data_IF_412441795749
#
_entry.id   IF_412441795749
#
_cell.length_a   1.000
_cell.length_b   1.000
_cell.length_c   1.000
_cell.angle_alpha   90.00
_cell.angle_beta   90.00
_cell.angle_gamma   90.00
#
_symmetry.space_group_name_H-M   'P 1'
#
loop_
_entity.id
_entity.type
_entity.pdbx_description
1 polymer ?
#
# COMPACT_ATOMS: atom_id res chain seq x y z
N UNK A 1 -17.92 -30.74 2.73
CA UNK A 1 -16.29 -30.39 2.46
C UNK A 1 -16.51 -29.04 2.23
N UNK A 2 -16.41 -28.40 3.04
CA UNK A 2 -16.22 -27.01 2.82
C UNK A 2 -14.57 -26.91 3.62
N UNK A 3 -13.64 -25.89 2.94
CA UNK A 3 -12.64 -26.02 3.75
C UNK A 3 -12.34 -24.41 4.02
N UNK A 4 -12.17 -25.37 5.58
CA UNK A 4 -11.55 -23.76 6.30
C UNK A 4 -10.11 -23.04 5.75
N UNK A 5 -10.72 -22.06 5.17
CA UNK A 5 -9.60 -21.06 5.21
C UNK A 5 -9.51 -20.59 6.52
N UNK A 6 -8.16 -20.78 7.01
CA UNK A 6 -7.67 -19.98 8.04
C UNK A 6 -7.77 -18.62 7.21
N UNK A 7 -8.39 -17.78 8.35
CA UNK A 7 -8.58 -16.43 7.86
C UNK A 7 -7.36 -15.55 9.07
N UNK A 8 -6.41 -15.72 7.87
CA UNK A 8 -5.18 -14.79 8.56
C UNK A 8 -5.53 -13.51 7.45
N UNK A 9 -5.55 -12.65 8.24
CA UNK A 9 -6.03 -10.94 7.78
C UNK A 9 -6.09 -11.19 6.15
N UNK A 10 -7.39 -11.06 5.77
CA UNK A 10 -7.56 -11.73 4.39
C UNK A 10 -7.85 -10.05 3.77
N UNK A 11 -6.95 -9.38 3.41
CA UNK A 11 -6.95 -8.26 2.41
C UNK A 11 -7.43 -8.59 0.88
N UNK A 12 -8.25 -8.03 0.90
CA UNK A 12 -9.12 -8.08 -0.35
C UNK A 12 -9.10 -7.49 -1.84
N UNK A 13 -9.59 -7.20 -2.83
CA UNK A 13 -9.79 -6.27 -3.26
C UNK A 13 -10.58 -6.63 -4.86
N UNK A 14 -11.13 -5.68 -5.33
CA UNK A 14 -12.43 -6.21 -6.70
C UNK A 14 -11.22 -6.19 -7.94
N UNK A 15 -10.92 -6.81 -8.74
CA UNK A 15 -10.22 -6.96 -9.98
C UNK A 15 -11.17 -6.28 -11.28
N UNK A 16 -11.12 -5.33 -11.21
CA UNK A 16 -11.73 -5.00 -12.28
C UNK A 16 -11.45 -3.85 -13.20
N UNK A 17 -10.07 -3.22 -12.96
CA UNK A 17 -9.61 -2.83 -13.94
C UNK A 17 -8.09 -2.61 -14.32
N UNK A 18 -7.04 -2.21 -14.73
CA UNK A 18 -5.72 -2.26 -15.01
C UNK A 18 -5.01 -1.85 -13.96
N UNK A 19 -5.50 -1.20 -12.91
CA UNK A 19 -5.24 -0.63 -11.77
C UNK A 19 -5.45 -0.65 -10.46
N UNK A 20 -4.91 -1.61 -9.04
CA UNK A 20 -5.64 -1.25 -8.04
C UNK A 20 -6.46 -0.24 -7.17
N UNK A 21 -7.50 -0.02 -7.09
CA UNK A 21 -8.01 1.48 -6.67
C UNK A 21 -8.33 1.05 -5.44
N UNK A 22 -7.91 1.58 -4.24
CA UNK A 22 -8.28 1.56 -3.06
C UNK A 22 -9.68 1.53 -2.41
N UNK A 23 -10.28 2.64 -3.08
CA UNK A 23 -11.94 2.44 -2.96
C UNK A 23 -12.91 0.89 -2.94
N UNK A 24 -11.81 0.10 -3.94
CA UNK A 24 -12.59 -1.46 -4.12
C UNK A 24 -11.23 -2.56 -3.05
N UNK A 25 -10.62 -2.08 -2.45
CA UNK A 25 -9.87 -2.81 -1.57
C UNK A 25 -10.62 -2.88 0.15
N UNK A 26 -11.27 -3.77 0.46
CA UNK A 26 -11.26 -4.79 1.86
C UNK A 26 -10.26 -5.02 2.39
N UNK A 27 -9.79 -4.18 3.36
CA UNK A 27 -8.97 -4.67 4.50
C UNK A 27 -8.99 -4.33 5.91
N UNK A 28 -8.53 -4.59 7.08
CA UNK A 28 -8.33 -3.98 8.24
C UNK A 28 -8.29 -2.51 7.73
N UNK A 29 -8.30 -1.83 9.38
CA UNK A 29 -8.37 -0.20 9.16
C UNK A 29 -7.07 -0.02 9.35
N UNK A 30 -5.64 -0.45 9.78
CA UNK A 30 -4.64 -0.57 10.00
C UNK A 30 -3.91 -0.55 8.46
N UNK A 31 -4.57 -1.56 7.32
CA UNK A 31 -3.91 -2.14 6.22
C UNK A 31 -4.19 -0.99 5.41
N UNK A 32 -5.26 -0.47 5.34
CA UNK A 32 -6.29 0.75 4.59
C UNK A 32 -5.52 2.52 5.41
N UNK A 33 -5.14 2.35 6.32
CA UNK A 33 -4.53 3.59 6.32
C UNK A 33 -3.22 3.26 6.12
N UNK A 34 -2.16 2.40 6.15
CA UNK A 34 -0.74 2.21 5.50
C UNK A 34 -0.82 2.62 4.06
N UNK A 35 -1.87 1.76 3.24
CA UNK A 35 -1.92 2.16 1.72
C UNK A 35 -2.34 3.62 1.18
N UNK A 36 -3.32 4.46 2.62
CA UNK A 36 -3.03 5.84 2.66
C UNK A 36 -2.21 7.02 2.86
N UNK A 37 -1.66 6.28 3.82
CA UNK A 37 0.04 6.85 3.69
C UNK A 37 0.88 6.64 3.02
N UNK A 38 1.06 5.69 1.88
CA UNK A 38 1.99 5.73 0.98
C UNK A 38 2.19 6.67 0.30
N UNK A 39 3.25 7.60 0.03
CA UNK A 39 3.55 8.50 -0.52
C UNK A 39 3.33 8.49 -1.96
N UNK A 40 2.79 9.25 -2.62
CA UNK A 40 2.86 9.34 -4.36
C UNK A 40 4.52 9.10 -5.01
N UNK A 41 4.26 7.66 -5.88
CA UNK A 41 5.65 7.12 -6.83
C UNK A 41 6.36 6.26 -5.60
N UNK A 42 5.45 5.40 -4.57
CA UNK A 42 6.58 4.69 -3.75
C UNK A 42 6.04 2.80 -4.68
N UNK A 43 6.83 2.08 -3.88
CA UNK A 43 7.31 0.98 -5.00
C UNK A 43 7.22 0.28 -3.37
N UNK A 44 6.04 -0.43 -3.77
CA UNK A 44 5.84 -1.59 -2.48
C UNK A 44 5.71 -3.08 -3.39
N UNK A 45 5.72 -3.94 -2.83
CA UNK A 45 5.56 -5.51 -3.24
C UNK A 45 4.26 -6.24 -2.10
N UNK A 46 3.71 -6.61 -3.12
CA UNK A 46 2.46 -7.06 -3.19
C UNK A 46 2.90 -8.44 -3.55
N UNK A 47 1.94 -9.42 -2.93
CA UNK A 47 1.08 -10.75 -3.16
C UNK A 47 0.21 -10.51 -3.56
N UNK A 48 -0.20 -10.79 -4.75
CA UNK A 48 -1.86 -11.33 -5.18
C UNK A 48 -1.89 -12.78 -4.98
N UNK A 49 -2.63 -13.44 -4.68
CA UNK A 49 -3.47 -14.84 -4.82
C UNK A 49 -2.11 -16.08 -4.72
N UNK A 50 -0.98 -15.28 -4.35
CA UNK A 50 0.24 -16.24 -4.30
C UNK A 50 1.14 -15.71 -5.09
N UNK A 51 1.07 -14.75 -5.67
CA UNK A 51 2.13 -14.01 -6.71
C UNK A 51 2.54 -12.84 -6.20
N UNK A 52 4.24 -12.88 -5.85
CA UNK A 52 4.76 -11.95 -5.52
C UNK A 52 5.09 -10.38 -6.95
N UNK A 53 4.59 -9.48 -6.76
CA UNK A 53 4.68 -8.40 -7.73
C UNK A 53 5.18 -7.01 -7.33
N UNK A 54 6.26 -6.17 -8.18
CA UNK A 54 6.35 -5.06 -7.86
C UNK A 54 5.00 -4.42 -8.48
N UNK A 55 5.10 -2.95 -7.71
CA UNK A 55 3.19 -2.70 -6.94
C UNK A 55 4.14 -0.87 -7.31
N UNK A 56 3.30 0.05 -7.80
CA UNK A 56 3.76 1.39 -7.48
C UNK A 56 2.24 1.98 -7.21
N UNK A 57 2.45 3.27 -6.31
CA UNK A 57 1.37 4.31 -5.74
C UNK A 57 1.36 5.49 -7.30
N UNK A 58 0.33 5.40 -7.72
CA UNK A 58 0.08 6.55 -8.76
C UNK A 58 0.45 7.80 -7.88
N UNK A 59 1.40 8.71 -8.74
CA UNK A 59 1.00 10.22 -8.48
C UNK A 59 -0.29 10.77 -8.06
N UNK A 60 0.04 11.47 -7.40
CA UNK A 60 -1.68 12.94 -7.22
C UNK A 60 -1.97 12.88 -8.97
N UNK A 61 -2.96 13.36 -8.67
CA UNK A 61 -3.94 13.76 -10.05
C UNK A 61 -3.05 15.96 -10.14
N UNK A 62 -3.10 15.66 -11.33
CA UNK A 62 -2.26 17.14 -11.77
C UNK A 62 -3.02 18.16 -10.97
N UNK A 63 -4.65 18.11 -10.38
CA UNK A 63 -5.12 18.67 -9.69
C UNK A 63 -5.24 18.81 -8.38
N UNK A 64 -3.86 18.13 -7.80
CA UNK A 64 -3.49 18.32 -6.48
C UNK A 64 -4.08 16.94 -5.82
N UNK A 65 -5.11 16.17 -6.36
CA UNK A 65 -6.19 15.07 -5.56
C UNK A 65 -4.91 13.81 -5.64
N UNK A 66 -5.06 13.45 -4.02
CA UNK A 66 -4.48 12.15 -4.38
C UNK A 66 -5.45 11.09 -5.14
N UNK A 67 -4.52 10.25 -5.90
CA UNK A 67 -5.09 9.00 -6.78
C UNK A 67 -5.01 8.01 -6.21
N UNK A 68 -5.64 7.34 -5.31
CA UNK A 68 -5.79 6.17 -4.85
C UNK A 68 -5.93 4.73 -5.28
N UNK A 69 -5.38 4.49 -6.20
CA UNK A 69 -4.48 3.25 -6.70
C UNK A 69 -2.50 2.97 -6.63
N UNK A 70 -3.15 1.42 -6.98
CA UNK A 70 -1.43 1.07 -7.58
C UNK A 70 -1.75 0.26 -8.57
N UNK A 71 -0.85 0.92 -9.59
CA UNK A 71 -0.04 0.13 -10.69
C UNK A 71 0.50 -0.94 -10.35
N UNK A 72 0.70 -1.86 -11.53
CA UNK A 72 1.88 -2.75 -11.53
C UNK A 72 3.18 -2.52 -12.17
N UNK A 73 4.08 -2.62 -12.16
CA UNK A 73 5.28 -2.12 -12.41
C UNK A 73 6.04 -3.25 -12.94
N UNK A 74 7.17 -3.04 -14.14
CA UNK A 74 8.45 -4.32 -14.14
C UNK A 74 7.32 -5.44 -14.79
N UNK A 75 8.10 -6.61 -14.41
CA UNK A 75 7.55 -8.17 -14.53
C UNK A 75 6.61 -7.92 -14.48
N UNK A 76 5.69 -7.45 -13.23
CA UNK A 76 4.23 -7.38 -13.00
C UNK A 76 3.04 -7.14 -13.65
N UNK A 77 3.55 -6.13 -14.53
CA UNK A 77 2.74 -5.42 -15.74
C UNK A 77 2.24 -7.26 -16.62
N UNK A 78 3.22 -7.70 -16.77
CA UNK A 78 2.92 -9.20 -17.90
C UNK A 78 1.51 -10.07 -16.65
N UNK A 79 2.03 -10.20 -15.73
CA UNK A 79 1.37 -10.62 -14.83
C UNK A 79 -0.19 -10.54 -14.52
N UNK A 80 -0.36 -9.08 -14.73
CA UNK A 80 -1.48 -8.46 -14.06
C UNK A 80 -2.43 -8.60 -15.85
N UNK A 81 -1.61 -8.44 -16.90
CA UNK A 81 -2.33 -8.62 -18.26
C UNK A 81 -3.11 -9.69 -18.39
N UNK A 82 -2.62 -11.04 -17.29
CA UNK A 82 -2.88 -12.37 -17.37
C UNK A 82 -4.40 -12.39 -16.36
N UNK A 83 -4.36 -11.75 -15.45
CA UNK A 83 -5.25 -11.44 -14.63
C UNK A 83 -6.38 -11.04 -15.63
N UNK A 84 -6.44 -10.31 -16.39
CA UNK A 84 -7.82 -9.91 -16.59
C UNK A 84 -8.72 -10.80 -17.18
N UNK A 85 -8.30 -11.91 -17.33
CA UNK A 85 -9.26 -13.21 -17.49
C UNK A 85 -10.34 -13.78 -16.29
N UNK A 86 -9.69 -13.09 -14.90
CA UNK A 86 -10.32 -13.08 -13.50
C UNK A 86 -10.92 -11.74 -13.08
N UNK A 87 -11.62 -10.97 -14.48
CA UNK A 87 -12.27 -9.92 -14.32
C UNK A 87 -13.32 -9.93 -13.40
N UNK A 88 -13.50 -9.26 -12.65
CA UNK A 88 -14.78 -9.30 -11.66
C UNK A 88 -14.73 -10.33 -10.29
N UNK A 89 -13.75 -11.06 -10.67
CA UNK A 89 -13.16 -11.41 -9.17
C UNK A 89 -12.99 -10.51 -8.07
N UNK A 90 -12.89 -11.03 -6.50
CA UNK A 90 -11.98 -10.67 -5.52
C UNK A 90 -10.60 -11.33 -5.34
N UNK A 91 -9.39 -10.94 -5.70
CA UNK A 91 -8.88 -11.02 -5.98
C UNK A 91 -8.27 -11.34 -4.15
N UNK A 92 -7.09 -12.02 -3.19
CA UNK A 92 -6.54 -12.02 -1.69
C UNK A 92 -5.73 -11.19 -1.77
N UNK A 93 -4.87 -10.10 -1.20
CA UNK A 93 -3.76 -9.70 -1.26
C UNK A 93 -3.19 -9.30 0.03
N UNK A 94 -1.44 -9.24 0.08
CA UNK A 94 -0.63 -9.40 1.07
C UNK A 94 0.60 -8.52 0.65
N UNK A 95 0.70 -7.03 1.55
CA UNK A 95 1.79 -6.21 1.32
C UNK A 95 3.04 -7.68 1.94
N UNK A 96 3.97 -7.55 1.19
CA UNK A 96 4.94 -8.81 1.44
C UNK A 96 6.29 -7.96 2.06
N UNK A 97 6.57 -6.79 1.59
CA UNK A 97 7.77 -5.73 1.92
C UNK A 97 7.38 -4.47 1.98
N UNK A 98 6.80 -4.22 3.39
CA UNK A 98 6.90 -2.66 3.50
C UNK A 98 7.94 -2.08 3.97
N UNK A 99 9.29 -2.55 3.83
CA UNK A 99 10.75 -2.24 4.58
C UNK A 99 11.08 -0.70 4.40
N UNK A 100 11.08 -0.98 2.92
CA UNK A 100 12.21 0.08 2.12
C UNK A 100 11.11 1.76 2.03
N UNK A 101 9.42 1.26 2.70
CA UNK A 101 9.21 2.68 2.49
C UNK A 101 8.59 2.82 3.92
N UNK A 102 8.57 2.01 5.17
CA UNK A 102 8.10 2.52 6.36
C UNK A 102 9.46 3.01 6.88
N UNK A 103 10.74 2.56 6.56
CA UNK A 103 11.81 3.08 7.57
C UNK A 103 11.99 4.56 7.31
N UNK A 104 11.84 4.84 5.41
CA UNK A 104 11.71 6.28 4.99
C UNK A 104 10.85 7.37 5.12
N UNK A 105 9.91 7.31 5.42
CA UNK A 105 9.09 7.70 6.27
C UNK A 105 9.19 7.83 7.34
N UNK A 106 9.14 7.02 8.52
CA UNK A 106 9.19 6.86 9.85
C UNK A 106 10.72 8.29 10.35
N UNK A 107 11.62 7.94 9.65
CA UNK A 107 12.75 8.78 9.73
C UNK A 107 12.55 10.08 9.35
N UNK A 108 11.59 10.23 8.35
CA UNK A 108 11.37 11.80 8.58
C UNK A 108 10.51 12.66 9.17
N UNK A 109 9.12 11.67 9.75
CA UNK A 109 8.44 12.18 11.10
C UNK A 109 9.17 12.07 12.13
N UNK A 110 10.07 11.12 12.32
CA UNK A 110 10.69 11.31 13.69
C UNK A 110 12.01 12.84 13.29
N UNK A 111 12.09 13.22 12.10
CA UNK A 111 13.13 14.17 11.84
C UNK A 111 12.53 15.41 12.28
N UNK A 112 11.55 15.29 12.09
CA UNK A 112 10.61 16.38 12.84
C UNK A 112 10.34 16.82 14.28
N UNK A 113 10.21 15.81 15.00
CA UNK A 113 10.12 15.66 15.93
C UNK A 113 11.72 16.18 17.18
N UNK A 114 12.97 15.91 16.00
CA UNK A 114 13.81 16.21 16.74
C UNK A 114 14.26 17.44 16.30
N UNK A 115 13.18 18.74 15.38
CA UNK A 115 13.98 20.00 15.53
C UNK A 115 13.76 21.14 16.61
N UNK A 116 14.44 20.76 17.51
CA UNK A 116 15.32 21.73 18.46
C UNK A 116 14.80 22.97 18.38
N UNK A 117 13.34 23.42 19.25
CA UNK A 117 13.04 24.51 19.52
C UNK A 117 12.47 24.67 21.15
N UNK A 118 12.74 23.42 21.73
CA UNK A 118 12.29 23.56 23.40
C UNK A 118 13.42 22.91 24.52
N UNK A 119 14.51 23.53 23.88
CA UNK A 119 15.64 23.70 24.56
C UNK A 119 15.98 24.20 25.89
N UNK A 120 14.51 25.87 26.03
CA UNK A 120 14.64 26.32 26.60
C UNK A 120 13.55 26.63 28.28
N UNK A 121 12.98 25.93 28.60
CA UNK A 121 12.65 25.58 30.08
C UNK A 121 13.19 25.16 31.02
N UNK A 122 13.95 24.36 30.71
CA UNK A 122 14.83 23.51 31.94
C UNK A 122 15.86 23.71 32.89
N UNK A 123 16.08 24.83 32.66
CA UNK A 123 17.57 25.53 33.36
C UNK A 123 16.90 26.76 34.38
N UNK A 124 15.92 26.46 35.05
CA UNK A 124 15.69 27.44 36.27
C UNK A 124 14.79 26.70 37.49
N UNK A 125 15.58 25.81 37.97
CA UNK A 125 14.68 24.87 39.12
C UNK A 125 16.29 24.61 40.17
#
# INVERSE_FOLDING_TARGET
>A
MAEKLKVEAMATFLNNDDVIWFKNVHADSDTIALLRHLPASTRLKLEIDGHRGDWERMADGRDGRPTYGLRPVGKTVEFWKSMKAKRGDYLNFKIVDPRDTYLSDMQKVLSEWESNEDEKAFHDL
#
